data_IF_385568897773
#
_entry.id   IF_385568897773
#
_cell.length_a   1.000
_cell.length_b   1.000
_cell.length_c   1.000
_cell.angle_alpha   90.00
_cell.angle_beta   90.00
_cell.angle_gamma   90.00
#
_symmetry.space_group_name_H-M   'P 1'
#
loop_
_entity.id
_entity.type
_entity.pdbx_description
1 polymer ?
#
# COMPACT_ATOMS: atom_id res chain seq x y z
N UNK A 1 21.14 -26.30 26.05
CA UNK A 1 19.68 -25.64 25.60
C UNK A 1 19.48 -24.10 26.03
N UNK A 2 20.17 -23.22 25.25
CA UNK A 2 19.86 -21.46 25.30
C UNK A 2 20.32 -21.17 23.41
N UNK A 3 19.70 -21.26 22.58
CA UNK A 3 20.10 -20.31 21.57
C UNK A 3 19.26 -20.53 20.26
N UNK A 4 17.56 -19.98 20.74
CA UNK A 4 16.40 -19.29 20.03
C UNK A 4 16.19 -18.27 20.52
N UNK A 5 16.00 -17.72 21.25
CA UNK A 5 15.20 -16.05 21.96
C UNK A 5 16.18 -14.96 21.25
N UNK A 6 17.18 -14.89 20.85
CA UNK A 6 18.06 -13.75 20.39
C UNK A 6 17.63 -13.26 19.28
N UNK A 7 17.57 -14.61 18.07
CA UNK A 7 16.92 -14.12 16.64
C UNK A 7 15.93 -13.52 16.43
N UNK A 8 14.89 -13.55 17.48
CA UNK A 8 13.24 -13.10 17.08
C UNK A 8 13.59 -11.57 17.95
N UNK A 9 14.33 -11.76 18.73
CA UNK A 9 14.07 -10.09 19.17
C UNK A 9 15.05 -9.17 18.05
N UNK A 10 15.95 -9.76 17.34
CA UNK A 10 16.77 -8.35 16.97
C UNK A 10 16.15 -8.10 15.29
N UNK A 11 15.01 -9.06 15.04
CA UNK A 11 14.15 -9.32 13.79
C UNK A 11 12.65 -7.69 14.28
N UNK A 12 12.50 -7.79 15.18
CA UNK A 12 11.21 -6.80 15.97
C UNK A 12 12.24 -5.55 16.04
N UNK A 13 13.77 -5.16 16.38
CA UNK A 13 13.47 -3.66 16.36
C UNK A 13 14.26 -3.42 15.32
N UNK A 14 14.37 -3.55 13.86
CA UNK A 14 14.21 -3.23 12.71
C UNK A 14 13.11 -2.75 11.81
N UNK A 15 12.27 -3.24 12.73
CA UNK A 15 10.23 -2.91 12.12
C UNK A 15 10.20 -0.78 12.28
N UNK A 16 10.07 -0.30 10.96
CA UNK A 16 9.96 1.11 11.08
C UNK A 16 8.68 1.22 10.43
N UNK A 17 7.57 1.13 10.93
CA UNK A 17 6.88 1.37 10.80
C UNK A 17 6.28 2.90 10.11
N UNK A 18 6.44 2.69 8.75
CA UNK A 18 6.60 4.60 7.79
C UNK A 18 5.24 4.95 7.19
N UNK A 19 5.63 6.23 8.08
CA UNK A 19 4.21 7.19 7.24
C UNK A 19 5.26 7.74 6.58
N UNK A 20 4.37 8.47 5.30
CA UNK A 20 5.38 8.94 4.71
C UNK A 20 3.94 9.81 3.78
N UNK A 21 4.86 11.23 3.25
CA UNK A 21 3.88 12.12 2.28
C UNK A 21 3.57 11.81 1.43
N UNK A 22 2.88 12.79 -0.06
CA UNK A 22 2.54 12.36 -1.05
C UNK A 22 3.57 12.37 -1.94
N UNK A 23 4.23 11.70 -3.00
CA UNK A 23 5.46 12.13 -3.65
C UNK A 23 6.71 11.68 -3.46
N UNK A 24 6.50 10.83 -2.06
CA UNK A 24 7.44 10.22 -1.33
C UNK A 24 7.69 8.61 -1.64
N UNK A 25 8.82 7.72 -2.13
CA UNK A 25 8.35 6.25 -1.92
C UNK A 25 8.96 5.54 -0.94
N UNK A 26 7.76 4.71 -0.62
CA UNK A 26 7.79 3.56 0.16
C UNK A 26 8.75 2.46 -0.38
N UNK A 27 9.57 1.85 0.43
CA UNK A 27 10.49 0.33 -0.70
C UNK A 27 10.11 -0.77 0.56
N UNK A 28 9.50 -1.55 -0.40
CA UNK A 28 9.30 -3.20 0.52
C UNK A 28 10.18 -3.67 -0.61
N UNK A 29 11.05 -4.22 -0.21
CA UNK A 29 11.37 -5.23 -1.25
C UNK A 29 12.62 -4.74 -1.89
N UNK A 30 12.44 -5.74 -3.09
CA UNK A 30 12.81 -5.08 -4.51
C UNK A 30 11.21 -4.36 -5.28
N UNK A 31 10.78 -3.54 -4.46
CA UNK A 31 9.61 -2.77 -5.10
C UNK A 31 9.91 -1.83 -4.69
N UNK A 32 9.21 -0.65 -5.58
CA UNK A 32 9.14 0.40 -4.52
C UNK A 32 7.68 1.14 -4.70
N UNK A 33 7.14 2.00 -4.57
CA UNK A 33 5.84 2.52 -4.40
C UNK A 33 5.43 4.28 -3.90
N UNK A 34 4.92 4.67 -5.25
CA UNK A 34 4.70 6.30 -4.57
C UNK A 34 3.56 6.59 -4.85
N UNK A 35 2.55 7.42 -4.01
CA UNK A 35 1.92 7.95 -4.25
C UNK A 35 1.44 9.20 -5.17
N UNK A 36 1.43 9.68 -6.14
CA UNK A 36 1.88 10.96 -6.68
C UNK A 36 0.97 12.01 -6.53
N UNK A 37 -0.74 11.72 -6.31
CA UNK A 37 -1.61 12.69 -6.24
C UNK A 37 -2.84 11.81 -5.59
N UNK A 38 -3.75 12.30 -4.96
CA UNK A 38 -4.35 11.87 -4.12
C UNK A 38 -5.34 13.54 -4.96
N UNK A 39 -6.68 12.53 -4.80
CA UNK A 39 -7.90 13.75 -5.03
C UNK A 39 -9.65 13.29 -4.74
N UNK A 40 -10.38 14.14 -4.60
CA UNK A 40 -12.19 13.47 -3.77
C UNK A 40 -12.62 13.92 -5.96
N UNK A 41 -13.56 12.70 -5.61
CA UNK A 41 -14.60 12.74 -7.20
C UNK A 41 -15.84 12.55 -6.32
N UNK A 42 -16.59 12.80 -6.79
CA UNK A 42 -18.22 12.41 -6.43
C UNK A 42 -18.66 11.18 -7.08
N UNK A 43 -18.37 10.33 -6.87
CA UNK A 43 -18.95 8.72 -7.37
C UNK A 43 -21.11 8.70 -7.14
N UNK A 44 -21.83 7.83 -7.65
CA UNK A 44 -23.26 7.58 -7.51
C UNK A 44 -23.04 7.15 -6.38
N UNK A 45 -22.16 7.14 -5.67
CA UNK A 45 -22.99 5.96 -3.84
C UNK A 45 -21.81 7.11 -3.09
N UNK A 46 -21.76 8.10 -3.22
CA UNK A 46 -20.92 9.13 -2.66
C UNK A 46 -19.46 10.24 -2.68
N UNK A 47 -18.50 9.97 -2.29
CA UNK A 47 -17.54 10.77 -2.51
C UNK A 47 -16.47 9.57 -2.50
N UNK A 48 -15.74 9.50 -3.74
CA UNK A 48 -14.27 8.86 -4.22
C UNK A 48 -13.36 9.28 -3.70
N UNK A 49 -12.03 8.48 -3.04
CA UNK A 49 -10.80 8.85 -3.10
C UNK A 49 -10.31 8.48 -4.09
N UNK A 50 -9.99 9.24 -5.09
CA UNK A 50 -8.85 8.66 -6.38
C UNK A 50 -7.27 8.94 -5.72
N UNK A 51 -6.55 7.77 -6.13
CA UNK A 51 -5.02 7.76 -6.26
C UNK A 51 -4.70 7.37 -7.11
N UNK A 52 -3.53 8.63 -7.84
CA UNK A 52 -2.32 7.88 -8.50
C UNK A 52 -1.35 7.44 -8.10
N UNK A 53 -0.99 6.08 -8.77
CA UNK A 53 0.53 5.65 -8.36
C UNK A 53 1.10 5.12 -8.98
N UNK A 54 2.90 5.20 -8.86
CA UNK A 54 3.58 4.66 -9.44
C UNK A 54 4.66 3.46 -8.38
N UNK A 55 4.30 2.72 -9.49
CA UNK A 55 4.92 1.26 -9.33
C UNK A 55 6.03 0.98 -9.43
N UNK A 56 7.36 0.58 -9.02
CA UNK A 56 8.55 0.75 -9.26
C UNK A 56 8.82 -1.08 -9.39
N UNK A 57 8.82 -2.21 -10.29
CA UNK A 57 9.68 -3.10 -9.90
C UNK A 57 11.18 -2.98 -10.05
N UNK A 58 11.97 -2.89 -9.00
CA UNK A 58 13.54 -3.12 -8.67
C UNK A 58 14.48 -4.20 -9.03
N UNK A 59 13.28 -5.14 -8.93
CA UNK A 59 13.97 -6.40 -9.21
C UNK A 59 14.71 -6.68 -10.85
N UNK A 60 15.56 -7.44 -10.35
CA UNK A 60 16.73 -7.36 -11.44
C UNK A 60 15.99 -8.89 -12.66
N UNK A 61 15.29 -9.53 -12.20
CA UNK A 61 14.49 -10.75 -12.92
C UNK A 61 13.47 -11.57 -12.54
N UNK A 62 12.79 -11.07 -11.95
CA UNK A 62 11.48 -11.06 -11.63
C UNK A 62 10.49 -9.84 -11.88
N UNK A 63 9.85 -10.66 -12.56
CA UNK A 63 7.86 -9.87 -13.11
C UNK A 63 7.67 -9.64 -12.37
N UNK A 64 6.89 -8.85 -12.11
CA UNK A 64 5.91 -8.44 -11.26
C UNK A 64 3.84 -8.16 -11.53
N UNK A 65 3.11 -8.97 -10.76
CA UNK A 65 2.02 -8.12 -11.46
C UNK A 65 1.51 -7.52 -10.13
N UNK A 66 1.61 -6.47 -10.21
CA UNK A 66 0.73 -5.60 -9.18
C UNK A 66 -0.94 -6.09 -8.93
N UNK A 67 -1.14 -6.52 -7.86
CA UNK A 67 -2.64 -6.82 -7.73
C UNK A 67 -3.03 -5.28 -6.63
N UNK A 68 -3.82 -4.68 -7.17
CA UNK A 68 -4.85 -3.15 -6.34
C UNK A 68 -5.52 -3.99 -4.94
N UNK A 69 -5.09 -5.23 -5.04
CA UNK A 69 -5.97 -5.21 -3.67
C UNK A 69 -5.13 -5.38 -2.55
N UNK A 70 -3.83 -5.16 -2.78
CA UNK A 70 -2.78 -4.86 -1.39
C UNK A 70 -2.70 -3.64 -1.41
N UNK A 71 -3.45 -2.52 -1.57
CA UNK A 71 -3.65 -1.16 -1.27
C UNK A 71 -4.75 -1.21 -0.53
N UNK A 72 -5.29 -0.75 1.07
CA UNK A 72 -5.89 -0.11 1.57
C UNK A 72 -6.09 1.10 2.26
N UNK A 73 -7.48 2.09 1.90
CA UNK A 73 -7.52 2.91 2.52
C UNK A 73 -7.81 2.98 3.87
N UNK A 74 -6.87 3.18 5.25
CA UNK A 74 -7.40 3.17 6.63
C UNK A 74 -8.00 4.45 7.32
N UNK A 75 -8.81 4.21 7.62
CA UNK A 75 -9.24 5.99 8.35
C UNK A 75 -8.99 6.17 10.14
N UNK A 76 -9.05 7.01 10.49
CA UNK A 76 -8.50 7.26 11.42
C UNK A 76 -9.14 6.05 13.07
N UNK A 77 -10.09 5.88 12.60
CA UNK A 77 -10.35 4.66 13.69
C UNK A 77 -9.82 3.35 13.24
N UNK A 78 -9.07 2.98 12.95
CA UNK A 78 -7.98 1.74 11.60
C UNK A 78 -9.21 1.31 11.03
N UNK A 79 -9.94 1.44 10.78
CA UNK A 79 -11.36 0.63 9.52
C UNK A 79 -10.46 0.98 8.35
N UNK A 80 -10.52 -0.03 7.56
CA UNK A 80 -9.60 -0.61 6.24
C UNK A 80 -11.20 -0.42 5.35
N UNK A 81 -11.50 0.17 4.35
CA UNK A 81 -11.68 -0.17 3.11
C UNK A 81 -10.37 -0.39 1.71
N UNK A 82 -10.99 -1.59 0.92
CA UNK A 82 -10.28 -1.97 -0.22
C UNK A 82 -10.70 -0.84 -1.36
N UNK A 83 -9.18 -0.59 -2.14
CA UNK A 83 -9.38 0.33 -3.46
C UNK A 83 -10.26 -0.35 -4.53
N UNK A 84 -10.47 0.16 -5.13
CA UNK A 84 -10.83 -0.95 -6.75
C UNK A 84 -10.43 -0.18 -7.84
N UNK A 85 -9.90 -0.60 -9.34
CA UNK A 85 -9.63 -0.02 -10.25
C UNK A 85 -10.63 0.96 -10.76
N UNK A 86 -10.21 2.65 -10.82
CA UNK A 86 -10.73 3.59 -11.68
C UNK A 86 -11.40 3.32 -12.72
N UNK A 87 -12.27 3.85 -13.12
CA UNK A 87 -13.38 3.70 -14.47
C UNK A 87 -12.65 3.72 -15.32
N UNK A 88 -12.54 2.71 -16.43
CA UNK A 88 -11.93 2.88 -17.13
C UNK A 88 -10.07 2.99 -17.73
N UNK A 89 -9.91 2.46 -16.50
CA UNK A 89 -8.67 1.56 -16.42
C UNK A 89 -8.33 0.48 -15.41
N UNK A 90 -7.25 -0.18 -16.11
CA UNK A 90 -6.61 -1.59 -15.62
C UNK A 90 -6.06 -0.93 -14.37
N UNK A 91 -6.81 -1.62 -12.61
CA UNK A 91 -6.05 -0.96 -11.87
C UNK A 91 -4.69 -2.02 -11.50
N UNK A 92 -4.43 -3.17 -12.47
CA UNK A 92 -3.88 -4.03 -12.02
C UNK A 92 -2.63 -3.70 -13.15
N UNK A 93 -1.56 -3.78 -12.98
CA UNK A 93 -0.26 -3.82 -14.04
C UNK A 93 0.88 -4.78 -13.91
N UNK A 94 1.03 -5.44 -14.98
CA UNK A 94 2.15 -6.26 -15.25
C UNK A 94 3.39 -5.72 -15.18
N UNK A 95 4.83 -5.95 -14.81
CA UNK A 95 6.15 -4.46 -14.85
C UNK A 95 6.72 -5.97 -15.01
N UNK A 96 7.52 -5.74 -15.65
CA UNK A 96 8.62 -6.67 -16.26
C UNK A 96 9.81 -5.90 -15.16
N UNK A 97 10.85 -7.19 -15.06
CA UNK A 97 11.91 -6.45 -14.25
C UNK A 97 12.84 -5.72 -14.38
N UNK A 98 13.10 -4.69 -13.39
CA UNK A 98 13.94 -3.25 -13.75
C UNK A 98 12.71 -2.19 -14.46
N UNK A 99 11.08 -2.28 -14.76
CA UNK A 99 10.43 -1.44 -15.23
C UNK A 99 9.57 -0.92 -14.08
N UNK A 100 9.23 0.33 -14.41
CA UNK A 100 8.10 1.25 -13.85
C UNK A 100 6.54 1.30 -14.51
N UNK A 101 5.59 1.43 -14.16
CA UNK A 101 4.34 1.45 -13.95
C UNK A 101 3.40 2.42 -13.27
N UNK A 102 2.46 3.24 -13.36
CA UNK A 102 1.39 3.57 -13.52
C UNK A 102 0.04 3.30 -13.24
N UNK A 103 -0.60 3.30 -12.25
CA UNK A 103 -2.09 2.62 -12.20
C UNK A 103 -3.10 4.02 -10.75
N UNK A 104 -4.40 3.92 -11.74
CA UNK A 104 -5.39 4.85 -10.52
C UNK A 104 -6.02 3.92 -9.75
N UNK A 105 -6.41 3.91 -8.15
CA UNK A 105 -6.87 3.46 -7.69
C UNK A 105 -7.83 4.61 -7.05
N UNK A 106 -9.53 3.53 -7.04
CA UNK A 106 -10.25 4.58 -6.26
C UNK A 106 -11.15 3.62 -4.84
N UNK A 107 -11.30 4.37 -4.23
CA UNK A 107 -11.34 4.49 -2.25
C UNK A 107 -12.60 4.83 -2.08
N UNK A 108 -13.78 4.31 -2.08
CA UNK A 108 -14.89 4.55 -1.35
C UNK A 108 -14.79 5.54 0.29
N UNK A 109 -15.00 7.01 0.21
CA UNK A 109 -14.33 7.63 1.15
C UNK A 109 -15.59 7.85 2.06
N UNK A 110 -15.31 7.21 4.04
CA UNK A 110 -16.24 7.27 4.39
C UNK A 110 -16.84 8.99 5.33
N UNK A 111 -17.72 9.11 5.16
CA UNK A 111 -18.69 10.70 5.30
C UNK A 111 -17.98 11.33 6.45
N UNK A 112 -17.20 10.38 7.66
CA UNK A 112 -16.36 11.30 8.63
C UNK A 112 -15.27 10.47 8.36
N UNK A 113 -14.15 10.46 8.37
CA UNK A 113 -12.83 10.14 7.66
C UNK A 113 -11.79 11.52 7.69
N UNK A 114 -12.29 12.38 8.92
CA UNK A 114 -10.82 13.22 9.08
C UNK A 114 -9.25 13.34 8.73
N UNK A 115 -8.70 11.90 9.34
CA UNK A 115 -7.57 11.72 8.67
C UNK A 115 -7.55 10.31 8.10
N UNK A 116 -6.80 10.00 6.76
CA UNK A 116 -6.89 8.57 5.83
C UNK A 116 -5.29 8.72 5.75
N UNK A 117 -4.73 7.16 5.55
CA UNK A 117 -3.96 7.20 5.26
C UNK A 117 -3.99 5.71 4.15
N UNK A 118 -3.10 5.39 3.08
CA UNK A 118 -3.06 4.24 2.15
C UNK A 118 -2.12 3.64 2.84
N UNK A 119 -2.46 2.12 3.18
CA UNK A 119 -1.86 1.44 3.59
C UNK A 119 -1.23 -0.19 2.63
N UNK A 120 -0.50 -0.16 2.79
CA UNK A 120 -0.05 -1.54 1.80
C UNK A 120 0.02 -3.01 2.75
N UNK A 121 -0.78 -3.87 2.58
CA UNK A 121 -1.66 -4.85 2.64
C UNK A 121 -0.97 -5.91 2.01
N UNK A 122 0.12 -6.53 1.85
CA UNK A 122 0.29 -7.83 1.45
C UNK A 122 -0.49 -8.70 2.13
N UNK A 123 -0.86 -9.72 1.36
CA UNK A 123 -1.38 -11.39 1.66
C UNK A 123 -2.47 -11.46 1.89
N UNK A 124 -3.48 -10.64 1.73
CA UNK A 124 -4.59 -10.67 2.70
C UNK A 124 -5.37 -11.08 4.08
N UNK A 125 -5.72 -11.25 4.58
CA UNK A 125 -6.06 -11.06 6.01
C UNK A 125 -5.01 -12.06 6.93
N UNK A 126 -4.80 -13.11 6.28
CA UNK A 126 -3.54 -13.83 6.94
C UNK A 126 -2.41 -13.55 6.74
N UNK A 127 -1.86 -13.15 5.49
CA UNK A 127 -0.66 -12.50 4.99
C UNK A 127 -0.62 -11.40 5.44
N UNK A 128 -1.74 -10.41 5.85
CA UNK A 128 -1.45 -8.46 6.23
C UNK A 128 -0.79 -8.95 7.87
N UNK A 129 -0.75 -10.07 8.62
CA UNK A 129 -0.42 -10.15 9.74
C UNK A 129 1.05 -10.88 9.92
N UNK A 130 1.44 -11.71 9.00
CA UNK A 130 3.03 -11.94 8.47
C UNK A 130 3.63 -10.41 8.30
N UNK A 131 2.68 -10.17 7.03
CA UNK A 131 3.95 -8.98 6.30
C UNK A 131 3.66 -7.58 7.32
N UNK A 132 2.93 -7.68 8.08
CA UNK A 132 2.93 -6.43 9.14
C UNK A 132 4.50 -7.02 10.39
N UNK A 133 4.81 -8.21 10.68
CA UNK A 133 5.48 -9.16 11.45
C UNK A 133 6.63 -8.91 10.45
N UNK A 134 6.37 -8.93 9.56
CA UNK A 134 8.26 -8.81 8.71
C UNK A 134 8.55 -7.73 8.18
N UNK A 135 7.76 -6.67 7.34
CA UNK A 135 7.59 -5.24 6.70
C UNK A 135 7.39 -4.09 7.90
N UNK A 136 6.40 -4.42 8.61
CA UNK A 136 6.19 -3.02 9.68
C UNK A 136 4.57 -2.20 9.07
N UNK A 137 4.12 -1.93 9.49
CA UNK A 137 2.98 -0.90 8.37
C UNK A 137 3.32 -0.05 7.75
N UNK A 138 3.37 -0.37 6.28
CA UNK A 138 3.64 0.80 5.01
C UNK A 138 2.51 1.73 4.62
N UNK A 139 2.36 2.97 4.96
CA UNK A 139 1.26 4.19 4.96
C UNK A 139 1.84 5.70 3.89
N UNK A 140 0.50 5.77 3.36
CA UNK A 140 1.29 7.33 2.72
C UNK A 140 -0.18 8.09 3.69
N UNK A 141 0.08 9.12 3.97
CA UNK A 141 -0.68 9.73 4.63
C UNK A 141 -1.40 11.11 3.26
N UNK A 142 -2.84 11.05 3.23
CA UNK A 142 -3.48 11.42 2.43
C UNK A 142 -4.26 12.66 2.60
N UNK A 143 -4.40 13.11 4.30
CA UNK A 143 -4.92 13.91 3.99
C UNK A 143 -3.65 14.49 5.69
#
# INVERSE_FOLDING_TARGET
>A
MAIIVVGALVVLATRKDETVGLKRRIRIDDFSFQVDKVYEIRSATGTDLVAELTVNNEAKRVDFDFDPSLIVLVDENGKSTKGRASAGQTGALHLIAAQSGKTTLEFPLPKRAGHAYLQWAFGGEVGRSADRILFGDKRVQVK
#
